data_IF_873491454364
#
_entry.id   IF_873491454364
#
_cell.length_a   1.000
_cell.length_b   1.000
_cell.length_c   1.000
_cell.angle_alpha   90.00
_cell.angle_beta   90.00
_cell.angle_gamma   90.00
#
_symmetry.space_group_name_H-M   'P 1'
#
loop_
_entity.id
_entity.type
_entity.pdbx_description
1 polymer ?
#
# COMPACT_ATOMS: atom_id res chain seq x y z
N UNK A 1 14.68 -19.96 -25.10
CA UNK A 1 14.39 -19.69 -23.95
C UNK A 1 14.23 -20.72 -22.54
N UNK A 2 13.54 -21.60 -22.86
CA UNK A 2 13.01 -22.45 -21.25
C UNK A 2 14.58 -23.54 -20.80
N UNK A 3 15.77 -23.38 -21.62
CA UNK A 3 17.28 -24.08 -21.54
C UNK A 3 17.49 -23.21 -20.42
N UNK A 4 17.35 -21.49 -20.46
CA UNK A 4 18.47 -20.75 -19.55
C UNK A 4 17.24 -20.45 -18.52
N UNK A 5 16.20 -20.61 -18.79
CA UNK A 5 15.49 -20.57 -17.35
C UNK A 5 15.58 -21.47 -16.48
N UNK A 6 15.88 -22.69 -16.99
CA UNK A 6 15.54 -24.17 -16.08
C UNK A 6 17.76 -23.86 -15.55
N UNK A 7 18.20 -23.51 -16.09
CA UNK A 7 19.68 -23.10 -16.14
C UNK A 7 19.91 -22.68 -14.40
N UNK A 8 18.85 -21.16 -14.88
CA UNK A 8 18.57 -20.39 -13.78
C UNK A 8 17.90 -21.12 -12.62
N UNK A 9 17.02 -21.81 -13.00
CA UNK A 9 16.40 -22.54 -11.41
C UNK A 9 17.48 -23.52 -10.71
N UNK A 10 18.26 -24.10 -11.43
CA UNK A 10 18.75 -25.06 -11.26
C UNK A 10 20.54 -24.64 -10.54
N UNK A 11 20.79 -23.51 -10.43
CA UNK A 11 21.58 -22.53 -9.99
C UNK A 11 20.81 -22.14 -8.87
N UNK A 12 19.68 -21.50 -8.28
CA UNK A 12 19.47 -21.08 -7.37
C UNK A 12 19.07 -22.43 -6.46
N UNK A 13 18.61 -23.25 -7.13
CA UNK A 13 18.33 -24.50 -5.88
C UNK A 13 19.79 -25.30 -5.34
N UNK A 14 20.70 -25.47 -6.73
CA UNK A 14 22.13 -25.72 -5.84
C UNK A 14 22.96 -24.59 -5.10
N UNK A 15 22.85 -23.78 -5.35
CA UNK A 15 24.18 -23.08 -4.79
C UNK A 15 23.72 -22.35 -3.85
N UNK A 16 22.03 -22.06 -3.16
CA UNK A 16 21.44 -21.08 -2.47
C UNK A 16 20.42 -21.90 -2.10
N UNK A 17 20.33 -23.04 -1.82
CA UNK A 17 18.97 -23.92 -1.45
C UNK A 17 18.63 -23.41 0.15
N UNK A 18 17.36 -23.26 0.50
CA UNK A 18 17.21 -22.74 1.66
C UNK A 18 16.63 -24.13 2.55
N UNK A 19 16.51 -25.55 2.17
CA UNK A 19 16.35 -26.44 2.96
C UNK A 19 17.40 -27.20 3.26
N UNK A 20 18.45 -27.00 3.32
CA UNK A 20 19.46 -27.50 3.99
C UNK A 20 20.11 -27.10 5.24
N UNK A 21 19.45 -26.30 5.73
CA UNK A 21 19.51 -26.44 7.23
C UNK A 21 17.94 -25.48 7.85
N UNK A 22 18.10 -25.36 9.29
CA UNK A 22 16.75 -24.60 9.80
C UNK A 22 17.15 -22.91 9.96
N UNK A 23 16.38 -22.47 10.38
CA UNK A 23 16.29 -20.56 10.09
C UNK A 23 15.36 -20.22 11.51
N UNK A 24 16.35 -19.53 12.22
CA UNK A 24 15.59 -18.91 13.94
C UNK A 24 14.60 -17.49 12.98
N UNK A 25 14.56 -17.06 11.24
CA UNK A 25 14.06 -15.91 11.16
C UNK A 25 13.99 -15.89 9.34
N UNK A 26 13.26 -15.29 8.80
CA UNK A 26 12.92 -15.16 7.50
C UNK A 26 14.43 -13.78 7.16
N UNK A 27 14.43 -13.18 8.22
CA UNK A 27 15.66 -11.79 7.88
C UNK A 27 17.04 -12.95 7.75
N UNK A 28 17.30 -13.97 8.59
CA UNK A 28 18.63 -14.90 8.85
C UNK A 28 18.48 -15.28 7.52
N UNK A 29 17.44 -16.25 6.33
CA UNK A 29 17.30 -16.52 5.84
C UNK A 29 17.64 -15.17 4.55
N UNK A 30 17.46 -14.42 4.65
CA UNK A 30 17.38 -13.31 3.84
C UNK A 30 18.85 -13.22 3.55
N UNK A 31 19.60 -12.57 4.37
CA UNK A 31 20.93 -12.14 4.67
C UNK A 31 22.26 -13.45 4.05
N UNK A 32 21.49 -14.77 4.49
CA UNK A 32 22.35 -15.36 4.28
C UNK A 32 22.40 -15.65 2.50
N UNK A 33 21.20 -16.04 2.09
CA UNK A 33 20.91 -15.93 0.76
C UNK A 33 21.27 -14.73 -0.31
N UNK A 34 21.33 -13.56 0.25
CA UNK A 34 22.31 -12.49 -0.34
C UNK A 34 23.31 -12.70 -0.07
N UNK A 35 24.23 -12.97 1.08
CA UNK A 35 25.43 -13.33 1.05
C UNK A 35 25.80 -14.64 0.38
N UNK A 36 25.36 -15.67 -0.15
CA UNK A 36 25.73 -16.49 -0.89
C UNK A 36 25.32 -16.21 -2.26
N UNK A 37 24.59 -15.04 -2.85
CA UNK A 37 24.26 -14.70 -3.98
C UNK A 37 25.61 -13.58 -4.21
N UNK A 38 25.95 -13.01 -3.75
CA UNK A 38 27.24 -12.56 -3.58
C UNK A 38 28.47 -12.92 -4.09
N UNK A 39 28.87 -14.23 -3.35
CA UNK A 39 29.39 -15.06 -3.61
C UNK A 39 30.00 -15.89 -4.84
N UNK A 40 28.48 -16.44 -5.48
CA UNK A 40 28.17 -17.07 -6.94
C UNK A 40 28.74 -15.66 -7.42
N UNK A 41 27.98 -14.46 -7.81
CA UNK A 41 28.15 -13.54 -8.68
C UNK A 41 29.53 -13.11 -8.86
N UNK A 42 30.48 -13.33 -7.12
CA UNK A 42 32.04 -12.63 -7.92
C UNK A 42 32.81 -14.02 -8.46
N UNK A 43 32.18 -15.10 -8.52
CA UNK A 43 32.78 -16.24 -9.05
C UNK A 43 32.20 -16.38 -10.75
N UNK A 44 31.49 -15.89 -11.09
CA UNK A 44 30.73 -15.80 -12.36
C UNK A 44 31.46 -14.87 -13.45
N UNK A 45 31.71 -15.45 -14.38
CA UNK A 45 31.92 -14.57 -15.43
C UNK A 45 31.37 -13.94 -16.15
N UNK A 46 30.87 -12.99 -16.47
CA UNK A 46 30.00 -12.07 -17.41
C UNK A 46 30.77 -12.18 -18.74
N UNK A 47 29.38 -13.17 -20.05
CA UNK A 47 29.80 -13.27 -20.98
C UNK A 47 30.01 -11.86 -21.96
N UNK A 48 29.32 -10.65 -21.75
CA UNK A 48 29.37 -9.69 -22.39
C UNK A 48 31.17 -9.14 -22.08
N UNK A 49 31.59 -8.87 -20.79
CA UNK A 49 32.43 -8.37 -20.21
C UNK A 49 33.75 -8.80 -19.97
N UNK A 50 33.45 -9.88 -20.12
CA UNK A 50 34.86 -11.44 -19.53
C UNK A 50 35.19 -11.08 -18.18
N UNK A 51 34.91 -10.16 -16.99
CA UNK A 51 35.25 -10.04 -15.83
C UNK A 51 34.17 -10.60 -15.19
N UNK A 52 34.41 -10.20 -13.48
CA UNK A 52 33.16 -11.50 -13.23
C UNK A 52 32.32 -10.45 -13.11
N UNK A 53 30.86 -11.08 -12.70
CA UNK A 53 29.05 -10.43 -12.69
C UNK A 53 29.20 -8.92 -11.95
N UNK A 54 29.96 -9.62 -11.05
CA UNK A 54 29.78 -8.35 -9.63
C UNK A 54 29.89 -7.01 -9.89
N UNK A 55 31.78 -7.30 -10.56
CA UNK A 55 32.12 -5.76 -11.08
C UNK A 55 31.79 -5.12 -12.30
N UNK A 56 31.19 -6.40 -13.43
CA UNK A 56 30.24 -5.92 -14.62
C UNK A 56 29.10 -5.24 -14.06
N UNK A 57 28.29 -5.74 -13.32
CA UNK A 57 27.14 -4.49 -12.56
C UNK A 57 27.54 -3.50 -11.67
N UNK A 58 28.73 -3.14 -11.35
CA UNK A 58 29.20 -2.32 -10.58
C UNK A 58 29.73 -0.57 -11.56
N UNK A 59 30.01 -1.56 -13.01
CA UNK A 59 30.34 -0.53 -14.12
C UNK A 59 29.24 -0.26 -14.59
N UNK A 60 28.02 -1.16 -14.56
CA UNK A 60 26.95 -0.82 -15.58
C UNK A 60 26.04 -0.18 -14.64
N UNK A 61 26.02 0.08 -13.17
CA UNK A 61 25.06 1.16 -11.88
C UNK A 61 25.37 2.07 -12.13
N UNK A 62 25.97 2.94 -12.52
CA UNK A 62 27.08 4.27 -12.77
C UNK A 62 25.89 4.99 -14.10
N UNK A 63 25.48 4.47 -15.07
CA UNK A 63 24.76 4.55 -16.12
C UNK A 63 23.46 4.01 -16.15
N UNK A 64 22.60 3.64 -15.14
CA UNK A 64 21.56 3.26 -14.85
C UNK A 64 20.62 4.84 -14.42
N UNK A 65 19.36 4.90 -14.71
CA UNK A 65 18.58 5.98 -14.08
C UNK A 65 18.20 5.94 -12.42
N UNK A 66 18.67 6.74 -11.53
CA UNK A 66 17.93 6.72 -10.45
C UNK A 66 16.67 6.00 -9.84
N UNK A 67 15.83 5.45 -9.52
CA UNK A 67 14.69 4.76 -8.89
C UNK A 67 13.87 5.94 -8.83
N UNK A 68 12.82 6.33 -9.08
CA UNK A 68 11.54 7.21 -8.36
C UNK A 68 11.87 7.17 -7.27
N UNK A 69 11.81 8.69 -6.40
CA UNK A 69 11.21 8.63 -4.44
C UNK A 69 10.37 9.32 -4.47
N UNK A 70 9.40 8.64 -4.13
CA UNK A 70 9.44 7.40 -3.12
C UNK A 70 8.90 6.27 -4.62
N UNK A 71 9.75 4.79 -4.12
CA UNK A 71 9.50 3.89 -4.70
C UNK A 71 8.03 3.56 -4.84
N UNK A 72 7.43 3.17 -5.56
CA UNK A 72 6.19 2.74 -5.58
C UNK A 72 5.66 1.39 -4.90
N UNK A 73 4.86 1.64 -4.02
CA UNK A 73 4.80 0.33 -2.72
C UNK A 73 3.94 -0.86 -3.77
N UNK A 74 5.16 -2.05 -3.36
CA UNK A 74 4.38 -3.01 -4.35
C UNK A 74 3.16 -3.69 -3.55
N UNK A 75 2.25 -3.80 -4.39
CA UNK A 75 0.88 -4.69 -4.74
C UNK A 75 1.09 -5.84 -5.84
N UNK A 76 -0.02 -6.72 -4.89
CA UNK A 76 -0.43 -8.32 -5.19
C UNK A 76 -1.55 -7.98 -6.35
N UNK A 77 -2.40 -7.24 -6.28
CA UNK A 77 -3.77 -7.16 -6.83
C UNK A 77 -3.63 -5.44 -7.34
N UNK A 78 -4.24 -5.08 -8.60
CA UNK A 78 -5.02 -3.99 -9.22
C UNK A 78 -6.04 -4.17 -9.96
N UNK A 79 -7.28 -3.16 -9.44
CA UNK A 79 -8.42 -3.20 -10.14
C UNK A 79 -8.89 -2.02 -9.86
N UNK A 80 -9.67 -2.06 -11.53
CA UNK A 80 -10.07 -0.77 -11.67
C UNK A 80 -11.97 -0.51 -11.23
N UNK A 81 -12.57 0.65 -10.39
CA UNK A 81 -13.67 0.91 -9.42
C UNK A 81 -14.01 2.26 -9.78
N UNK A 82 -15.17 2.14 -10.32
CA UNK A 82 -15.70 3.51 -10.33
C UNK A 82 -16.64 4.08 -8.91
N UNK A 83 -16.01 4.84 -8.20
CA UNK A 83 -16.64 5.79 -7.33
C UNK A 83 -17.83 5.90 -7.05
N UNK A 84 -18.36 5.38 -5.87
CA UNK A 84 -20.27 5.35 -5.57
C UNK A 84 -20.54 6.87 -4.80
N UNK A 85 -21.82 6.73 -5.08
CA UNK A 85 -22.65 7.84 -4.79
C UNK A 85 -22.35 8.30 -3.22
N UNK A 86 -21.59 7.34 -2.24
CA UNK A 86 -21.61 7.79 -0.91
C UNK A 86 -19.54 8.23 -0.92
N UNK A 87 -18.82 8.42 -1.76
CA UNK A 87 -17.46 9.00 -1.79
C UNK A 87 -16.70 7.40 -2.01
N UNK A 88 -17.08 6.01 -2.01
CA UNK A 88 -16.43 5.07 -1.62
C UNK A 88 -16.26 4.07 -3.33
N UNK A 89 -15.38 3.38 -2.53
CA UNK A 89 -14.62 2.20 -3.61
C UNK A 89 -14.84 0.69 -2.46
N UNK A 90 -15.52 -0.49 -3.20
CA UNK A 90 -15.39 -1.86 -2.60
C UNK A 90 -13.96 -2.29 -3.35
N UNK A 91 -13.51 -2.68 -2.25
CA UNK A 91 -12.15 -4.09 -2.19
C UNK A 91 -11.73 -5.03 -1.33
N UNK A 92 -11.79 -5.62 -1.34
CA UNK A 92 -11.66 -7.65 -0.65
C UNK A 92 -12.63 -7.30 0.63
N UNK A 93 -14.10 -7.35 0.00
CA UNK A 93 -14.84 -7.49 0.97
C UNK A 93 -15.17 -6.35 2.00
N UNK A 94 -14.41 -5.10 1.90
CA UNK A 94 -14.51 -3.55 2.51
C UNK A 94 -14.77 -3.00 1.19
N UNK A 95 -14.94 -1.72 2.02
CA UNK A 95 -15.15 -0.08 1.63
C UNK A 95 -15.20 0.51 1.98
N UNK A 96 -13.68 1.60 1.18
CA UNK A 96 -13.18 2.49 1.69
C UNK A 96 -13.61 3.85 1.08
N UNK A 97 -13.28 4.53 1.68
CA UNK A 97 -13.92 6.27 1.71
C UNK A 97 -12.56 6.68 0.30
N UNK A 98 -13.22 7.79 -0.63
CA UNK A 98 -12.12 8.39 -1.53
C UNK A 98 -12.61 9.65 -1.43
N UNK A 99 -11.91 10.87 -1.98
CA UNK A 99 -12.02 12.35 -2.05
C UNK A 99 -13.47 12.60 -2.28
N UNK A 100 -14.38 13.36 -1.96
CA UNK A 100 -15.66 13.22 -3.00
C UNK A 100 -15.51 14.22 -4.29
N UNK A 101 -14.47 14.76 -4.59
CA UNK A 101 -14.40 15.67 -5.84
C UNK A 101 -14.32 14.30 -6.71
N UNK A 102 -13.57 12.99 -6.47
CA UNK A 102 -14.19 12.04 -7.48
C UNK A 102 -15.21 11.02 -7.79
N UNK A 103 -15.88 11.66 -7.06
CA UNK A 103 -17.41 11.29 -7.24
C UNK A 103 -17.62 10.81 -8.76
N UNK A 104 -18.36 9.65 -8.74
CA UNK A 104 -18.44 8.47 -10.12
C UNK A 104 -17.15 8.49 -11.37
N UNK A 105 -15.73 8.68 -10.71
CA UNK A 105 -14.52 8.68 -11.85
C UNK A 105 -14.41 7.20 -11.20
N UNK A 106 -13.51 6.69 -12.45
CA UNK A 106 -12.78 5.62 -12.35
C UNK A 106 -11.90 5.95 -11.88
N UNK A 107 -11.39 4.90 -10.58
CA UNK A 107 -10.08 5.23 -10.18
C UNK A 107 -9.45 3.76 -9.95
N UNK A 108 -8.27 3.37 -9.39
CA UNK A 108 -7.23 2.18 -9.87
C UNK A 108 -7.33 1.50 -8.46
N UNK A 109 -7.53 0.73 -7.70
CA UNK A 109 -7.33 0.16 -6.38
C UNK A 109 -6.34 -1.04 -6.23
N UNK A 110 -5.45 -0.55 -5.77
CA UNK A 110 -3.92 -1.33 -5.29
C UNK A 110 -3.82 -1.88 -3.78
N UNK A 111 -4.16 -3.44 -3.73
CA UNK A 111 -3.62 -3.86 -2.63
C UNK A 111 -2.19 -4.35 -2.43
N UNK A 112 -1.83 -3.17 -1.40
CA UNK A 112 -0.28 -3.28 -0.80
C UNK A 112 -0.27 -4.38 0.29
N UNK A 113 1.03 -4.87 0.48
CA UNK A 113 1.05 -5.21 1.78
C UNK A 113 0.30 -4.97 3.52
N UNK A 114 0.39 -3.93 3.34
CA UNK A 114 -0.65 -3.25 4.52
C UNK A 114 -1.54 -2.19 4.39
N UNK A 115 -1.40 -1.84 3.13
CA UNK A 115 -2.45 -0.98 2.41
C UNK A 115 -2.96 -0.90 1.66
N UNK A 116 -4.23 -0.36 1.13
CA UNK A 116 -5.24 -0.45 -0.02
C UNK A 116 -4.86 1.12 -0.62
N UNK A 117 -4.47 1.23 -1.75
CA UNK A 117 -4.05 2.74 -2.36
C UNK A 117 -5.22 2.81 -3.28
N UNK A 118 -5.51 3.95 -3.37
CA UNK A 118 -6.37 4.26 -4.18
C UNK A 118 -6.01 5.49 -5.32
N UNK A 119 -6.01 5.42 -6.24
CA UNK A 119 -5.09 6.11 -7.86
C UNK A 119 -6.30 6.82 -8.33
N UNK A 120 -6.29 8.16 -9.03
CA UNK A 120 -6.79 8.76 -10.09
C UNK A 120 -5.60 9.11 -10.76
N UNK A 121 -5.33 8.24 -12.16
CA UNK A 121 -4.28 8.19 -12.65
C UNK A 121 -2.99 7.57 -12.32
N UNK A 122 -2.06 8.83 -12.18
CA UNK A 122 -0.86 8.10 -11.51
C UNK A 122 -1.01 8.80 -10.27
N UNK A 123 -1.64 9.34 -9.48
CA UNK A 123 -2.42 10.00 -8.04
C UNK A 123 -2.50 9.18 -7.07
N UNK A 124 -1.49 9.13 -6.27
CA UNK A 124 -2.64 8.52 -4.65
C UNK A 124 -3.43 9.60 -4.39
N UNK A 125 -4.57 9.36 -4.33
CA UNK A 125 -5.33 9.81 -3.41
C UNK A 125 -6.25 9.81 -2.36
N UNK A 126 -5.98 8.27 -2.47
CA UNK A 126 -6.14 7.97 -0.89
C UNK A 126 -5.28 6.56 -0.51
N UNK A 127 -5.23 6.95 1.14
CA UNK A 127 -4.82 5.04 1.26
C UNK A 127 -5.12 4.82 2.88
N UNK A 128 -5.51 3.49 2.72
CA UNK A 128 -6.50 2.91 4.18
C UNK A 128 -5.50 1.34 4.43
N UNK A 129 -5.95 1.35 5.28
CA UNK A 129 -5.28 -0.38 6.02
C UNK A 129 -6.24 -1.18 5.47
N UNK A 130 -5.06 -2.20 4.88
CA UNK A 130 -5.34 -3.12 4.80
C UNK A 130 -6.10 -4.70 5.53
N UNK A 131 -7.01 -5.28 5.39
CA UNK A 131 -7.17 -6.58 6.30
C UNK A 131 -8.40 -6.03 7.84
N UNK A 132 -8.84 -4.99 7.73
CA UNK A 132 -9.59 -4.18 8.93
C UNK A 132 -10.63 -5.03 9.53
N UNK A 133 -11.04 -5.10 10.87
CA UNK A 133 -11.72 -5.89 10.79
C UNK A 133 -13.19 -5.18 10.71
N UNK A 134 -13.28 -3.86 10.60
CA UNK A 134 -14.15 -3.04 9.89
C UNK A 134 -14.42 -3.29 8.55
N UNK A 135 -15.96 -3.64 7.84
CA UNK A 135 -16.20 -3.36 6.56
C UNK A 135 -16.25 -1.86 5.72
N UNK A 136 -16.09 -0.98 6.51
CA UNK A 136 -16.14 0.29 6.08
C UNK A 136 -14.92 0.92 6.42
N UNK A 137 -14.48 1.24 6.18
CA UNK A 137 -13.19 2.32 6.48
C UNK A 137 -13.32 3.70 5.94
N UNK A 138 -13.35 4.82 6.61
CA UNK A 138 -13.52 6.07 6.31
C UNK A 138 -12.66 6.77 6.73
N UNK A 139 -11.92 7.47 6.21
CA UNK A 139 -11.64 8.92 6.54
C UNK A 139 -12.29 9.95 6.26
N UNK A 140 -12.48 10.64 7.31
CA UNK A 140 -13.49 11.82 8.26
C UNK A 140 -13.28 12.91 6.50
N UNK A 141 -11.78 13.17 6.27
CA UNK A 141 -11.14 14.60 5.56
C UNK A 141 -11.55 14.63 4.26
N UNK A 142 -11.42 13.18 3.52
CA UNK A 142 -11.99 12.75 2.33
C UNK A 142 -13.64 13.36 2.03
N UNK A 143 -14.05 14.12 2.96
CA UNK A 143 -15.65 15.08 2.74
C UNK A 143 -15.62 16.32 2.91
N UNK A 144 -14.26 17.08 3.13
CA UNK A 144 -14.09 18.48 3.53
C UNK A 144 -13.58 18.96 1.85
N UNK A 145 -14.13 20.38 1.85
CA UNK A 145 -12.88 21.10 0.73
C UNK A 145 -14.16 21.46 -0.16
N UNK A 146 -13.66 22.48 -0.94
CA UNK A 146 -14.13 23.34 -1.97
C UNK A 146 -15.14 22.14 -3.13
N UNK A 147 -16.45 22.52 -3.53
CA UNK A 147 -17.09 22.09 -4.92
C UNK A 147 -15.59 21.99 -5.53
N UNK A 148 -16.02 20.81 -6.61
CA UNK A 148 -15.71 21.21 -8.21
C UNK A 148 -16.50 21.56 -9.07
N UNK A 149 -15.77 21.51 -10.51
CA UNK A 149 -16.59 22.08 -11.50
C UNK A 149 -17.95 20.99 -12.24
N UNK A 150 -17.72 19.65 -11.25
CA UNK A 150 -19.06 18.69 -11.70
C UNK A 150 -19.32 18.63 -10.32
N UNK A 151 -19.05 18.84 -8.77
CA UNK A 151 -19.18 18.15 -7.84
C UNK A 151 -18.98 18.98 -6.87
N UNK A 152 -20.72 19.31 -6.07
CA UNK A 152 -21.06 20.23 -5.17
C UNK A 152 -20.41 19.85 -4.43
N UNK A 153 -19.51 19.68 -2.86
CA UNK A 153 -18.83 19.78 -1.41
C UNK A 153 -19.93 19.30 -0.89
N UNK A 154 -20.08 18.11 -0.04
CA UNK A 154 -20.96 17.55 1.02
C UNK A 154 -20.76 18.81 2.00
N UNK A 155 -22.24 18.94 2.70
CA UNK A 155 -22.78 19.89 3.79
C UNK A 155 -21.40 19.49 4.80
N UNK A 156 -20.78 20.66 5.63
CA UNK A 156 -19.76 20.28 6.19
C UNK A 156 -20.51 20.26 7.80
N UNK A 157 -20.10 19.13 8.90
CA UNK A 157 -20.42 18.95 9.85
C UNK A 157 -20.83 20.49 10.61
N UNK A 158 -22.12 20.57 11.04
CA UNK A 158 -22.17 21.01 12.17
C UNK A 158 -21.67 21.78 13.01
N UNK A 159 -21.81 22.78 14.14
CA UNK A 159 -21.45 22.79 15.63
C UNK A 159 -21.63 21.52 16.39
N UNK A 160 -22.63 20.77 16.42
CA UNK A 160 -22.40 19.73 17.24
C UNK A 160 -21.84 18.47 16.49
N UNK A 161 -22.35 17.92 15.34
CA UNK A 161 -21.27 17.02 14.47
C UNK A 161 -19.87 17.71 15.13
N UNK A 162 -18.99 18.54 14.81
CA UNK A 162 -17.62 18.57 14.98
C UNK A 162 -17.49 18.37 16.45
N UNK A 163 -18.56 19.23 17.47
CA UNK A 163 -18.75 18.09 18.77
C UNK A 163 -18.44 16.57 18.88
N UNK A 164 -19.33 15.94 18.32
CA UNK A 164 -19.24 14.75 18.51
C UNK A 164 -17.91 14.11 17.58
N UNK A 165 -17.37 14.71 17.21
CA UNK A 165 -16.60 14.00 15.93
C UNK A 165 -14.96 14.24 17.27
N UNK A 166 -15.02 15.69 17.82
CA UNK A 166 -14.18 15.37 18.43
C UNK A 166 -14.15 14.42 19.98
N UNK A 167 -15.14 14.48 20.21
CA UNK A 167 -15.26 13.34 21.46
C UNK A 167 -15.00 11.77 20.72
N UNK A 168 -15.62 11.26 19.75
CA UNK A 168 -15.45 10.27 19.43
C UNK A 168 -13.64 9.87 19.25
N UNK A 169 -12.65 10.54 18.98
CA UNK A 169 -11.46 10.77 18.97
C UNK A 169 -11.14 10.62 20.35
N UNK A 170 -11.76 11.15 21.34
CA UNK A 170 -11.19 10.67 23.04
C UNK A 170 -11.20 9.18 23.50
N UNK A 171 -9.69 8.52 23.78
CA UNK A 171 -10.26 7.50 24.87
C UNK A 171 -11.05 7.08 25.52
N UNK A 172 -12.14 6.07 25.46
CA UNK A 172 -13.37 6.09 25.82
C UNK A 172 -13.42 6.31 27.52
N UNK A 173 -12.12 6.09 28.48
CA UNK A 173 -12.78 6.63 29.70
C UNK A 173 -12.15 8.49 30.14
N UNK A 174 -12.34 8.69 29.05
CA UNK A 174 -12.41 10.22 28.91
C UNK A 174 -13.11 10.96 28.45
N UNK A 175 -14.30 10.46 27.81
CA UNK A 175 -15.63 11.00 27.03
C UNK A 175 -16.54 11.13 28.74
N UNK A 176 -16.91 13.10 27.89
CA UNK A 176 -17.78 13.09 29.06
C UNK A 176 -19.10 12.77 28.76
N UNK A 177 -20.07 11.97 30.23
CA UNK A 177 -20.74 11.47 30.46
C UNK A 177 -21.91 12.17 30.18
N UNK A 178 -22.20 13.72 30.29
CA UNK A 178 -23.17 14.30 30.46
C UNK A 178 -23.38 15.03 28.97
N UNK A 179 -22.67 14.42 27.72
CA UNK A 179 -22.95 14.63 26.60
C UNK A 179 -23.55 13.40 26.06
N UNK A 180 -23.30 12.03 26.40
CA UNK A 180 -24.40 10.71 26.25
C UNK A 180 -25.96 11.03 27.07
N UNK A 181 -25.89 11.81 28.13
CA UNK A 181 -27.00 12.46 28.76
C UNK A 181 -27.91 13.34 27.79
N UNK A 182 -26.79 14.55 26.95
CA UNK A 182 -28.13 15.19 26.67
C UNK A 182 -28.06 14.74 24.97
N UNK A 183 -27.66 13.83 24.32
CA UNK A 183 -28.05 12.81 23.03
C UNK A 183 -28.86 12.24 23.67
N UNK A 184 -29.43 11.31 24.28
CA UNK A 184 -30.53 10.47 24.47
C UNK A 184 -31.85 11.33 24.98
N UNK A 185 -31.49 12.34 25.51
CA UNK A 185 -32.89 13.37 25.73
C UNK A 185 -33.07 14.30 24.41
N UNK A 186 -32.24 14.87 23.23
CA UNK A 186 -32.33 15.16 22.08
C UNK A 186 -33.30 14.04 20.94
N UNK A 187 -33.42 12.96 21.41
CA UNK A 187 -33.78 11.79 20.75
C UNK A 187 -35.30 11.27 20.96
N UNK A 188 -35.67 11.35 21.74
CA UNK A 188 -37.09 11.90 22.48
C UNK A 188 -37.96 12.91 22.03
#
# INVERSE_FOLDING_TARGET
AKGKVERRIRDGRLGCSPYRRHWDSLEALQAHTDARRIEILAKRTCPATGTDVLSAWERERIHLSPLPEPLPEPFDIAVTRRVASDCTVAFEGRTYSVPFALLGQAVEVRGCARHVQILAGADIVAAHPRGTAERIVLDPTHFDGPSTADVVAPTPLGRLGTRLAEIAAMAPEQRPLDLYAALAEVAR
#
